data_IF_191762660585
#
_entry.id   IF_191762660585
#
_cell.length_a   1.000
_cell.length_b   1.000
_cell.length_c   1.000
_cell.angle_alpha   90.00
_cell.angle_beta   90.00
_cell.angle_gamma   90.00
#
_symmetry.space_group_name_H-M   'P 1'
#
loop_
_entity.id
_entity.type
_entity.pdbx_description
1 polymer ?
#
# COMPACT_ATOMS: atom_id res chain seq x y z
N UNK A 1 -19.48 -39.62 32.00
CA UNK A 1 -19.24 -38.24 30.89
C UNK A 1 -18.38 -38.28 29.71
N UNK A 2 -19.21 -38.83 28.83
CA UNK A 2 -17.90 -38.85 27.31
C UNK A 2 -17.72 -36.47 26.94
N UNK A 3 -16.32 -36.49 27.13
CA UNK A 3 -15.89 -35.43 27.21
C UNK A 3 -15.91 -35.22 25.18
N UNK A 4 -16.99 -34.43 24.85
CA UNK A 4 -17.20 -34.15 23.25
C UNK A 4 -15.86 -33.62 22.97
N UNK A 5 -15.25 -34.35 21.79
CA UNK A 5 -13.94 -33.86 21.29
C UNK A 5 -14.50 -32.31 20.34
N UNK A 6 -13.36 -31.49 20.50
CA UNK A 6 -13.30 -30.18 19.84
C UNK A 6 -13.55 -30.46 18.46
N UNK A 7 -14.30 -30.20 17.56
CA UNK A 7 -14.70 -30.66 15.96
C UNK A 7 -13.87 -29.72 15.84
N UNK A 8 -12.57 -30.46 15.10
CA UNK A 8 -11.52 -29.53 14.18
C UNK A 8 -12.33 -29.49 12.99
N UNK A 9 -12.97 -27.93 13.06
CA UNK A 9 -13.67 -26.94 11.89
C UNK A 9 -12.39 -26.48 10.76
N UNK A 10 -12.24 -26.62 9.59
CA UNK A 10 -11.11 -25.96 8.43
C UNK A 10 -9.82 -26.02 9.23
N UNK A 11 -9.74 -27.44 8.88
CA UNK A 11 -8.03 -27.68 8.45
C UNK A 11 -6.81 -27.36 9.53
N UNK A 12 -6.56 -27.30 11.10
CA UNK A 12 -6.07 -27.91 11.59
C UNK A 12 -4.76 -26.79 12.09
N UNK A 13 -5.06 -25.72 11.58
CA UNK A 13 -4.32 -24.15 11.34
C UNK A 13 -4.09 -23.21 12.79
N UNK A 14 -3.10 -22.78 13.64
CA UNK A 14 -2.84 -22.49 14.14
C UNK A 14 -3.97 -20.85 14.11
N UNK A 15 -3.91 -20.03 15.13
CA UNK A 15 -5.71 -19.21 15.44
C UNK A 15 -4.22 -17.75 14.47
N UNK A 16 -3.03 -17.74 15.38
CA UNK A 16 -1.79 -16.96 14.62
C UNK A 16 -1.64 -17.44 12.64
N UNK A 17 -1.56 -18.19 12.43
CA UNK A 17 -1.32 -18.80 10.83
C UNK A 17 -2.69 -18.02 10.25
N UNK A 18 -3.91 -18.29 10.92
CA UNK A 18 -4.92 -17.91 10.06
C UNK A 18 -5.43 -16.40 10.31
N UNK A 19 -4.51 -15.66 11.13
CA UNK A 19 -4.54 -14.52 11.14
C UNK A 19 -3.57 -13.63 10.47
N UNK A 20 -2.40 -14.46 10.13
CA UNK A 20 -1.77 -14.29 8.95
C UNK A 20 -1.91 -14.11 7.55
N UNK A 21 -2.74 -15.32 7.30
CA UNK A 21 -3.38 -15.83 6.18
C UNK A 21 -4.43 -14.83 5.67
N UNK A 22 -5.15 -13.81 6.32
CA UNK A 22 -6.08 -13.06 6.39
C UNK A 22 -5.34 -11.92 5.94
N UNK A 23 -4.53 -11.61 6.43
CA UNK A 23 -3.43 -10.62 6.29
C UNK A 23 -3.01 -10.21 4.88
N UNK A 24 -2.75 -11.81 4.27
CA UNK A 24 -1.84 -11.86 3.00
C UNK A 24 -3.06 -12.09 2.05
N UNK A 25 -4.08 -12.22 2.73
CA UNK A 25 -5.54 -12.32 1.31
C UNK A 25 -5.51 -10.96 1.36
N UNK A 26 -5.93 -10.08 2.50
CA UNK A 26 -6.53 -8.38 2.07
C UNK A 26 -5.15 -7.76 1.29
N UNK A 27 -3.72 -8.30 1.61
CA UNK A 27 -2.71 -7.10 1.24
C UNK A 27 -3.16 -7.86 -0.62
N UNK A 28 -3.14 -8.79 -0.54
CA UNK A 28 -3.01 -9.25 -2.22
C UNK A 28 -3.99 -8.70 -2.69
N UNK A 29 -5.64 -8.74 -1.82
CA UNK A 29 -6.86 -8.13 -2.98
C UNK A 29 -7.10 -6.75 -2.82
N UNK A 30 -6.00 -5.81 -2.01
CA UNK A 30 -5.89 -4.73 -2.09
C UNK A 30 -4.89 -4.38 -3.38
N UNK A 31 -3.64 -5.06 -3.84
CA UNK A 31 -3.17 -5.10 -4.77
C UNK A 31 -3.82 -5.16 -6.14
N UNK A 32 -4.43 -6.46 -5.92
CA UNK A 32 -5.10 -7.22 -7.23
C UNK A 32 -6.29 -5.52 -7.37
N UNK A 33 -6.91 -4.96 -6.47
CA UNK A 33 -7.92 -3.75 -6.89
C UNK A 33 -6.82 -2.78 -7.90
N UNK A 34 -5.61 -2.43 -6.78
CA UNK A 34 -4.94 -1.43 -7.52
C UNK A 34 -4.64 -1.71 -9.01
N UNK A 35 -4.23 -3.02 -9.08
CA UNK A 35 -3.66 -3.49 -10.67
C UNK A 35 -5.19 -3.37 -11.44
N UNK A 36 -6.21 -3.52 -11.28
CA UNK A 36 -7.49 -3.46 -11.87
C UNK A 36 -7.71 -2.24 -12.26
N UNK A 37 -7.66 -1.32 -11.32
CA UNK A 37 -7.83 0.65 -11.68
C UNK A 37 -6.78 0.69 -12.79
N UNK A 38 -5.65 0.41 -12.65
CA UNK A 38 -4.59 0.42 -13.22
C UNK A 38 -4.86 0.39 -14.99
N UNK A 39 -5.41 -1.07 -14.88
CA UNK A 39 -5.54 -2.05 -16.05
C UNK A 39 -7.16 -1.37 -17.00
N UNK A 40 -8.18 -0.74 -16.15
CA UNK A 40 -8.90 0.00 -16.45
C UNK A 40 -9.09 1.29 -16.77
N UNK A 41 -7.91 2.22 -16.11
CA UNK A 41 -7.61 3.19 -16.77
C UNK A 41 -6.72 3.20 -18.11
N UNK A 42 -5.62 2.42 -18.40
CA UNK A 42 -5.12 2.00 -19.43
C UNK A 42 -5.86 1.52 -20.97
N UNK A 43 -7.25 0.45 -20.83
CA UNK A 43 -7.82 0.17 -21.32
C UNK A 43 -8.46 1.95 -21.90
N UNK A 44 -9.23 2.54 -20.91
CA UNK A 44 -9.83 3.72 -21.22
C UNK A 44 -9.00 4.42 -22.14
N UNK A 45 -7.87 4.63 -21.56
CA UNK A 45 -6.75 5.77 -22.31
C UNK A 45 -6.92 5.19 -23.94
N UNK A 46 -6.34 3.72 -24.12
CA UNK A 46 -6.42 3.10 -25.42
C UNK A 46 -7.42 3.52 -26.25
N UNK A 47 -8.85 2.77 -25.69
CA UNK A 47 -10.07 3.20 -26.23
C UNK A 47 -10.45 5.11 -26.72
N UNK A 48 -9.59 5.52 -25.94
CA UNK A 48 -9.99 6.68 -26.40
C UNK A 48 -9.06 7.17 -27.33
N UNK A 49 -7.96 6.76 -27.17
CA UNK A 49 -7.08 7.14 -28.76
C UNK A 49 -7.65 6.51 -29.79
N UNK A 50 -8.16 5.52 -29.85
CA UNK A 50 -8.77 4.46 -30.64
C UNK A 50 -9.54 5.23 -31.11
N UNK A 51 -10.76 5.65 -30.73
CA UNK A 51 -11.90 6.54 -31.28
C UNK A 51 -11.57 7.65 -31.69
N UNK A 52 -10.83 8.95 -30.94
CA UNK A 52 -9.93 10.25 -30.92
C UNK A 52 -8.96 10.43 -31.86
N UNK A 53 -9.13 10.43 -33.14
CA UNK A 53 -7.78 10.40 -34.17
C UNK A 53 -7.52 11.98 -33.98
N UNK A 54 -6.23 12.44 -33.22
CA UNK A 54 -5.78 13.71 -33.35
C UNK A 54 -5.97 14.26 -34.35
N UNK A 55 -6.57 15.62 -34.53
CA UNK A 55 -6.94 16.73 -35.27
C UNK A 55 -5.89 17.00 -36.24
N UNK A 56 -5.79 16.90 -37.19
CA UNK A 56 -5.14 17.24 -38.37
C UNK A 56 -5.43 18.63 -39.09
N UNK A 57 -5.00 19.74 -38.49
CA UNK A 57 -5.38 21.35 -39.08
C UNK A 57 -4.63 21.76 -40.00
N UNK A 58 -3.24 21.30 -39.80
CA UNK A 58 -1.98 21.72 -40.88
C UNK A 58 -2.14 21.24 -42.29
N UNK A 59 -2.37 22.34 -43.20
CA UNK A 59 -2.06 22.32 -44.64
C UNK A 59 -4.04 22.47 -45.30
N UNK A 60 -4.64 22.79 -44.12
CA UNK A 60 -5.86 22.60 -44.80
C UNK A 60 -6.20 24.30 -45.31
N UNK A 61 -7.00 24.99 -46.33
CA UNK A 61 -7.98 25.86 -46.74
C UNK A 61 -8.60 26.25 -45.82
N UNK A 62 -8.74 27.50 -46.21
CA UNK A 62 -10.15 28.03 -45.24
C UNK A 62 -11.53 27.49 -45.78
N UNK A 63 -11.84 27.16 -46.33
CA UNK A 63 -12.63 26.26 -46.59
C UNK A 63 -13.11 25.00 -46.07
N UNK A 64 -12.14 24.17 -46.25
CA UNK A 64 -11.70 22.45 -45.75
C UNK A 64 -12.32 22.88 -43.95
N UNK A 65 -11.31 24.00 -43.54
CA UNK A 65 -11.00 24.30 -42.35
C UNK A 65 -13.09 24.33 -41.43
N UNK A 66 -13.54 25.08 -42.31
CA UNK A 66 -14.86 25.29 -42.00
C UNK A 66 -15.77 23.68 -42.13
N UNK A 67 -15.43 23.56 -43.38
CA UNK A 67 -15.67 21.84 -43.53
C UNK A 67 -15.96 20.88 -42.20
N UNK A 68 -14.60 21.13 -41.63
CA UNK A 68 -14.05 20.11 -40.41
C UNK A 68 -15.06 21.05 -39.20
N UNK A 69 -14.81 22.00 -39.10
CA UNK A 69 -15.86 22.29 -37.96
C UNK A 69 -16.84 21.79 -37.88
N UNK A 70 -18.00 22.20 -39.46
CA UNK A 70 -19.30 21.66 -39.09
C UNK A 70 -19.22 20.15 -38.54
N UNK A 71 -18.40 18.97 -39.37
CA UNK A 71 -18.55 17.68 -39.24
C UNK A 71 -17.99 17.77 -37.57
N UNK A 72 -17.25 17.81 -36.89
CA UNK A 72 -17.04 18.03 -35.52
C UNK A 72 -18.15 18.64 -35.35
N UNK A 73 -18.94 19.35 -35.52
CA UNK A 73 -20.44 19.62 -34.14
C UNK A 73 -21.31 18.59 -34.40
N UNK A 74 -21.84 18.31 -36.16
CA UNK A 74 -22.71 17.30 -35.87
C UNK A 74 -22.00 15.82 -35.33
N UNK A 75 -21.12 15.82 -35.45
CA UNK A 75 -20.52 14.55 -34.25
C UNK A 75 -20.86 14.93 -33.11
N UNK A 76 -20.36 16.00 -32.49
CA UNK A 76 -20.45 16.34 -30.95
C UNK A 76 -22.36 15.83 -30.66
N UNK A 77 -23.13 17.10 -31.15
CA UNK A 77 -24.50 16.40 -31.37
C UNK A 77 -24.87 15.04 -31.29
N UNK A 78 -24.46 14.56 -32.21
CA UNK A 78 -24.60 12.70 -31.89
C UNK A 78 -24.13 12.11 -30.52
N UNK A 79 -22.78 12.46 -30.30
CA UNK A 79 -22.13 11.97 -29.26
C UNK A 79 -23.16 12.09 -27.69
N UNK A 80 -23.36 13.72 -27.63
CA UNK A 80 -24.05 14.10 -26.65
C UNK A 80 -25.69 13.54 -26.12
N UNK A 81 -26.18 13.33 -27.38
CA UNK A 81 -27.98 12.35 -27.75
C UNK A 81 -27.16 10.97 -27.11
N UNK A 82 -25.87 10.02 -27.56
CA UNK A 82 -25.63 8.93 -26.99
C UNK A 82 -24.91 9.02 -25.13
N UNK A 83 -24.47 10.14 -25.22
CA UNK A 83 -24.11 10.17 -23.80
C UNK A 83 -25.81 10.53 -23.07
N UNK A 84 -26.58 11.13 -23.21
CA UNK A 84 -27.73 11.31 -22.44
C UNK A 84 -28.63 9.91 -22.02
N UNK A 85 -28.44 9.39 -23.48
CA UNK A 85 -28.68 7.89 -23.41
C UNK A 85 -28.33 6.88 -22.42
N UNK A 86 -26.93 6.80 -22.33
CA UNK A 86 -26.27 6.47 -21.16
C UNK A 86 -26.41 7.17 -19.43
N UNK A 87 -26.44 7.85 -19.54
CA UNK A 87 -26.65 8.88 -18.30
C UNK A 87 -28.03 8.19 -17.66
N UNK A 88 -29.36 8.35 -18.48
CA UNK A 88 -30.44 7.68 -18.25
C UNK A 88 -30.69 6.03 -17.79
N UNK A 89 -29.83 4.97 -18.68
CA UNK A 89 -29.64 3.81 -18.56
C UNK A 89 -28.87 3.86 -16.76
N UNK A 90 -27.75 4.08 -16.67
CA UNK A 90 -27.51 4.28 -15.57
C UNK A 90 -28.08 4.83 -14.18
N UNK A 91 -28.72 5.87 -14.61
CA UNK A 91 -29.81 6.12 -13.45
C UNK A 91 -31.01 5.18 -13.10
N UNK A 92 -31.25 4.27 -14.29
CA UNK A 92 -32.24 3.34 -14.06
C UNK A 92 -31.66 2.47 -13.15
N UNK A 93 -30.36 2.42 -13.46
CA UNK A 93 -29.52 1.02 -13.08
C UNK A 93 -29.22 0.87 -11.18
N UNK A 94 -29.03 2.23 -11.03
CA UNK A 94 -28.47 3.21 -9.94
C UNK A 94 -29.90 2.99 -8.43
N UNK A 95 -31.12 3.32 -9.30
CA UNK A 95 -32.49 3.46 -8.80
C UNK A 95 -32.62 1.55 -8.22
N UNK A 96 -32.91 0.99 -9.33
CA UNK A 96 -32.39 -0.60 -8.97
C UNK A 96 -31.93 -1.52 -8.44
N UNK A 97 -30.30 -0.94 -8.35
CA UNK A 97 -29.53 -1.16 -6.71
C UNK A 97 -29.80 -0.42 -5.73
N UNK A 98 -30.49 0.52 -5.50
CA UNK A 98 -30.75 1.06 -4.05
C UNK A 98 -32.24 0.12 -3.82
N UNK A 99 -33.62 -0.12 -4.93
CA UNK A 99 -34.49 -0.69 -4.19
C UNK A 99 -34.20 -2.33 -3.88
N UNK A 100 -32.75 -2.92 -4.64
CA UNK A 100 -32.89 -4.30 -4.04
C UNK A 100 -32.13 -3.74 -2.99
N UNK A 101 -31.19 -2.97 -2.59
CA UNK A 101 -29.92 -2.86 -1.25
C UNK A 101 -31.27 -2.63 -0.19
N UNK A 102 -32.22 -1.85 -0.37
CA UNK A 102 -33.21 -1.81 0.88
C UNK A 102 -33.79 -3.24 1.03
N UNK A 103 -34.35 -3.95 -0.17
CA UNK A 103 -35.01 -5.09 0.09
C UNK A 103 -33.86 -6.15 1.15
N UNK A 104 -32.47 -6.26 0.52
CA UNK A 104 -31.92 -7.18 1.55
C UNK A 104 -31.30 -6.35 3.11
N UNK A 105 -31.55 -5.05 3.43
CA UNK A 105 -31.34 -4.89 4.83
C UNK A 105 -33.20 -5.06 5.14
N UNK A 106 -34.09 -4.86 4.62
CA UNK A 106 -35.44 -5.23 5.42
C UNK A 106 -35.66 -7.20 5.92
N UNK A 107 -35.09 -8.01 4.70
CA UNK A 107 -34.96 -9.65 5.00
C UNK A 107 -33.69 -9.52 6.07
N UNK A 108 -32.04 -8.65 6.26
CA UNK A 108 -31.68 -9.01 7.37
C UNK A 108 -32.13 -8.70 8.72
N UNK A 109 -33.73 -7.85 8.50
CA UNK A 109 -33.83 -7.63 9.52
C UNK A 109 -33.65 -5.86 9.86
N UNK A 110 -34.31 -4.99 9.97
CA UNK A 110 -34.31 -3.38 10.35
C UNK A 110 -33.37 -3.24 11.48
N UNK A 111 -33.29 -4.19 12.65
CA UNK A 111 -32.52 -3.98 13.43
C UNK A 111 -31.46 -4.89 13.48
N UNK A 112 -30.69 -4.72 12.74
CA UNK A 112 -28.93 -5.47 12.98
C UNK A 112 -28.37 -5.21 14.31
N UNK A 113 -29.13 -6.29 15.22
CA UNK A 113 -28.55 -5.36 17.02
C UNK A 113 -27.01 -5.38 17.37
N UNK A 114 -26.84 -4.02 16.75
CA UNK A 114 -25.12 -3.83 17.04
C UNK A 114 -24.59 -4.68 17.69
N UNK A 115 -23.41 -5.52 17.71
CA UNK A 115 -22.60 -6.17 18.60
C UNK A 115 -22.26 -4.88 19.75
N UNK A 116 -22.66 -5.43 20.74
CA UNK A 116 -22.33 -4.05 21.44
C UNK A 116 -20.75 -4.52 22.19
N UNK A 117 -19.72 -3.89 21.52
CA UNK A 117 -18.51 -4.34 21.73
C UNK A 117 -17.87 -3.08 23.38
N UNK A 118 -17.85 -3.50 23.99
CA UNK A 118 -17.22 -2.79 25.39
C UNK A 118 -16.29 -2.28 25.11
N UNK A 119 -16.65 -0.83 24.89
CA UNK A 119 -15.46 0.09 24.36
C UNK A 119 -15.16 0.49 25.37
N UNK A 120 -13.77 0.92 25.79
CA UNK A 120 -13.24 1.03 27.01
C UNK A 120 -12.98 2.40 26.48
N UNK A 121 -13.68 3.56 26.79
CA UNK A 121 -13.19 4.89 26.15
C UNK A 121 -11.85 5.14 26.65
N UNK A 122 -10.73 4.96 27.37
CA UNK A 122 -9.84 5.48 27.31
C UNK A 122 -8.44 4.44 26.45
N UNK A 123 -9.06 3.74 26.11
CA UNK A 123 -7.73 2.50 25.34
C UNK A 123 -7.42 4.02 23.89
N UNK A 124 -8.36 4.22 23.20
CA UNK A 124 -8.34 4.98 22.14
C UNK A 124 -7.65 6.48 22.63
N UNK A 125 -7.40 6.83 23.51
CA UNK A 125 -6.55 8.18 24.29
C UNK A 125 -5.26 7.90 24.15
N UNK A 126 -5.12 6.18 24.89
CA UNK A 126 -3.32 5.69 24.86
C UNK A 126 -3.12 5.90 23.50
N UNK A 127 -4.02 4.93 22.56
CA UNK A 127 -3.91 4.58 21.33
C UNK A 127 -2.99 5.68 20.50
N UNK A 128 -3.67 7.36 20.36
CA UNK A 128 -2.95 8.49 20.50
C UNK A 128 -1.63 8.59 20.82
N UNK A 129 -1.94 8.05 22.08
CA UNK A 129 -0.31 8.69 23.17
C UNK A 129 1.23 7.62 22.26
N UNK A 130 0.08 6.37 22.39
CA UNK A 130 1.42 5.49 21.25
C UNK A 130 1.51 5.44 20.38
N UNK A 131 0.79 6.09 19.49
CA UNK A 131 0.74 6.32 17.97
C UNK A 131 2.24 7.60 17.62
N UNK A 132 1.74 8.39 18.90
CA UNK A 132 2.63 9.63 18.41
C UNK A 132 4.39 9.46 19.08
N UNK A 133 4.24 8.06 19.74
CA UNK A 133 5.72 7.42 19.82
C UNK A 133 5.32 6.57 18.75
N UNK A 134 6.33 7.15 17.74
CA UNK A 134 6.92 6.02 16.73
C UNK A 134 7.56 4.93 17.76
N UNK A 135 6.72 3.71 17.72
CA UNK A 135 7.78 2.42 18.90
C UNK A 135 8.40 1.85 17.53
N UNK A 136 8.73 2.59 16.57
CA UNK A 136 10.36 1.72 16.04
C UNK A 136 11.27 1.55 17.13
N UNK A 137 11.10 0.38 17.80
CA UNK A 137 11.99 -0.12 18.75
C UNK A 137 13.08 -0.19 17.96
N UNK A 138 13.62 -0.20 16.66
CA UNK A 138 14.41 -0.10 16.17
C UNK A 138 15.57 1.60 16.11
N UNK A 139 14.22 2.61 16.07
CA UNK A 139 15.04 4.02 16.34
C UNK A 139 15.76 4.11 17.21
N UNK A 140 15.36 3.82 18.44
CA UNK A 140 16.11 3.80 19.72
C UNK A 140 16.98 2.98 20.25
N UNK A 141 17.22 1.89 19.44
CA UNK A 141 18.32 0.63 19.60
C UNK A 141 19.49 1.65 18.88
N UNK A 142 20.66 1.66 19.53
CA UNK A 142 22.10 2.00 19.11
C UNK A 142 22.56 0.93 17.95
N UNK A 143 22.27 1.25 16.73
CA UNK A 143 22.77 0.49 15.85
C UNK A 143 24.18 0.66 15.74
N UNK A 144 24.96 -0.35 16.60
CA UNK A 144 26.65 -1.22 16.46
C UNK A 144 26.75 -1.15 14.83
N UNK A 145 27.24 -0.22 14.37
CA UNK A 145 27.32 -0.33 13.01
C UNK A 145 28.23 -2.06 12.18
N UNK A 146 28.13 -2.69 12.68
CA UNK A 146 28.26 -4.07 12.53
C UNK A 146 27.51 -5.14 12.11
N UNK A 147 27.05 -4.90 10.93
CA UNK A 147 26.27 -5.88 10.46
C UNK A 147 26.92 -7.35 10.25
N UNK A 148 26.72 -8.13 11.85
CA UNK A 148 27.37 -9.92 11.55
C UNK A 148 26.87 -10.35 10.53
N UNK A 149 25.78 -10.15 9.80
CA UNK A 149 25.06 -11.27 8.43
C UNK A 149 25.11 -10.26 7.52
N UNK A 150 26.35 -9.27 7.19
CA UNK A 150 26.45 -8.90 5.34
C UNK A 150 27.96 -9.82 5.15
N UNK A 151 27.60 -10.63 4.23
CA UNK A 151 28.55 -11.45 3.29
C UNK A 151 29.20 -10.69 3.23
N UNK A 152 30.66 -11.15 3.53
CA UNK A 152 31.78 -10.57 3.00
C UNK A 152 31.76 -10.24 1.50
N UNK A 153 32.30 -9.09 1.53
CA UNK A 153 33.10 -9.16 0.06
C UNK A 153 34.12 -7.85 0.23
N UNK A 154 35.23 -8.12 -0.55
CA UNK A 154 36.32 -6.95 -0.10
C UNK A 154 37.05 -6.62 1.58
N UNK A 155 37.80 -7.92 1.75
CA UNK A 155 38.67 -7.14 2.91
C UNK A 155 39.40 -5.67 1.76
N UNK A 156 40.11 -4.89 2.60
CA UNK A 156 41.19 -4.20 2.35
C UNK A 156 41.81 -3.51 3.69
N UNK A 157 43.29 -4.06 3.47
CA UNK A 157 43.89 -4.29 4.63
C UNK A 157 43.96 -2.93 5.13
N UNK A 158 44.06 -2.74 6.37
CA UNK A 158 44.41 -1.48 7.32
C UNK A 158 44.79 -2.05 8.64
N UNK A 159 45.75 -2.71 8.87
CA UNK A 159 46.60 -2.79 9.90
C UNK A 159 46.25 -1.78 10.64
N UNK A 160 46.04 -1.32 12.05
CA UNK A 160 45.68 -0.25 12.68
C UNK A 160 47.22 0.59 13.38
N UNK A 161 47.21 1.12 13.32
CA UNK A 161 48.32 2.29 13.62
C UNK A 161 48.83 2.39 15.00
N UNK A 162 48.74 1.43 15.75
CA UNK A 162 49.41 1.03 17.08
C UNK A 162 50.87 0.73 17.18
N UNK A 163 51.55 -0.11 16.29
CA UNK A 163 52.39 -1.00 15.87
C UNK A 163 53.78 0.09 16.00
N UNK A 164 53.68 1.67 15.59
CA UNK A 164 54.57 2.65 14.82
C UNK A 164 54.83 3.70 16.60
N UNK A 165 54.11 3.24 17.38
CA UNK A 165 54.32 3.74 18.18
C UNK A 165 54.97 3.48 19.25
N UNK A 166 55.51 2.07 19.30
CA UNK A 166 56.58 1.58 20.42
C UNK A 166 57.84 1.45 20.01
N UNK A 167 58.01 2.15 18.87
CA UNK A 167 59.53 2.48 18.68
C UNK A 167 60.20 3.81 18.45
N UNK A 168 59.68 4.28 19.70
CA UNK A 168 60.14 5.27 20.24
C UNK A 168 60.65 5.69 21.65
N UNK A 169 62.11 5.63 22.53
CA UNK A 169 62.37 6.28 22.97
C UNK A 169 61.88 6.58 24.48
N UNK A 170 62.51 5.37 25.23
CA UNK A 170 63.48 6.37 26.78
C UNK A 170 64.32 5.04 26.92
N UNK A 171 65.11 5.31 26.82
CA UNK A 171 66.95 5.05 27.36
C UNK A 171 66.56 5.86 29.11
N UNK A 172 66.97 5.23 30.10
CA UNK A 172 67.89 5.67 31.26
C UNK A 172 67.54 6.67 32.16
N UNK A 173 67.34 5.71 33.33
CA UNK A 173 67.39 6.28 34.82
C UNK A 173 68.23 5.48 35.76
N UNK A 174 68.97 5.29 36.14
CA UNK A 174 69.25 4.57 37.56
C UNK A 174 69.20 5.11 38.76
N UNK A 175 69.45 4.11 39.81
CA UNK A 175 70.05 4.27 41.14
C UNK A 175 68.27 4.38 42.18
N UNK A 176 68.19 3.84 43.20
CA UNK A 176 69.04 2.66 43.76
C UNK A 176 68.63 2.49 45.51
N UNK A 177 68.56 1.81 46.09
CA UNK A 177 68.72 1.82 48.04
C UNK A 177 68.42 0.24 48.44
N UNK A 178 69.47 -0.19 49.00
CA UNK A 178 70.07 -1.83 49.76
C UNK A 178 69.17 -2.14 50.68
N UNK A 179 69.08 -3.49 50.91
CA UNK A 179 69.84 -4.18 51.70
C UNK A 179 69.96 -5.76 51.60
N UNK A 180 70.94 -6.09 52.40
CA UNK A 180 71.87 -7.16 53.28
C UNK A 180 71.92 -8.30 51.88
#
# INVERSE_FOLDING_TARGET
MKKKGKRKGLGGLSPEKKKMLKKLIMQKAAEDLRNEAKKKAEEKEKHINDRVEPLKVDGLSQGGLRTLCKELQKKYEQLEADVYDWEFKIREKELEINDLTVKVNDTKGKFMKPVLRKVNKTESKFSKLERKENRDFRGNLKSTGQNKYKLEEEETSKTPDWRNTLKGKEEGGEHGEEES
#
